data_IF_858806207777
#
_entry.id   IF_858806207777
#
_cell.length_a   1.000
_cell.length_b   1.000
_cell.length_c   1.000
_cell.angle_alpha   90.00
_cell.angle_beta   90.00
_cell.angle_gamma   90.00
#
_symmetry.space_group_name_H-M   'P 1'
#
loop_
_entity.id
_entity.type
_entity.pdbx_description
1 polymer ?
#
# COMPACT_ATOMS: atom_id res chain seq x y z
N UNK A 1 -2.07 10.27 14.64
CA UNK A 1 -3.20 9.16 15.46
C UNK A 1 -4.40 10.31 15.61
N UNK A 2 -3.88 11.12 16.54
CA UNK A 2 -4.95 12.03 17.60
C UNK A 2 -5.34 13.16 16.51
N UNK A 3 -5.27 13.33 15.51
CA UNK A 3 -5.33 14.75 14.74
C UNK A 3 -3.98 15.36 15.30
N UNK A 4 -4.06 16.50 16.07
CA UNK A 4 -3.00 17.56 16.19
C UNK A 4 -2.77 17.92 17.93
N UNK A 5 -3.95 16.71 18.74
CA UNK A 5 -4.38 17.02 20.12
C UNK A 5 -3.64 15.97 20.65
N UNK A 6 -2.72 16.49 21.90
CA UNK A 6 -2.21 15.26 22.57
C UNK A 6 -1.41 15.72 23.94
N UNK A 7 -2.17 15.37 25.24
CA UNK A 7 -1.54 16.05 26.45
C UNK A 7 -0.34 15.12 26.83
N UNK A 8 -0.18 13.36 26.25
CA UNK A 8 0.91 12.39 26.78
C UNK A 8 1.96 13.32 26.33
N UNK A 9 3.09 12.56 26.86
CA UNK A 9 4.66 12.10 26.36
C UNK A 9 4.65 10.68 25.68
N UNK A 10 3.88 10.30 26.54
CA UNK A 10 3.87 8.55 25.60
C UNK A 10 2.76 8.41 25.25
N UNK A 11 1.81 8.79 24.28
CA UNK A 11 0.71 8.77 23.69
C UNK A 11 0.40 7.17 23.48
N UNK A 12 -0.68 6.78 23.10
CA UNK A 12 -1.15 5.18 22.99
C UNK A 12 -0.49 5.24 21.53
N UNK A 13 -0.12 3.76 20.69
CA UNK A 13 1.10 3.76 19.93
C UNK A 13 1.29 5.45 19.18
N UNK A 14 2.20 6.14 19.75
CA UNK A 14 3.14 7.08 19.93
C UNK A 14 2.55 7.89 19.26
N UNK A 15 1.07 8.29 18.88
CA UNK A 15 0.46 8.97 18.04
C UNK A 15 0.42 9.29 16.82
N UNK A 16 1.40 8.37 16.67
CA UNK A 16 2.28 7.72 15.25
C UNK A 16 1.28 8.25 13.85
N UNK A 17 2.12 8.20 12.61
CA UNK A 17 1.12 7.54 11.57
C UNK A 17 0.98 6.05 10.92
N UNK A 18 -0.41 5.38 11.68
CA UNK A 18 -0.36 4.23 11.23
C UNK A 18 -1.10 4.29 10.08
N UNK A 19 -0.66 3.54 8.94
CA UNK A 19 -1.04 3.32 8.01
C UNK A 19 -1.05 2.09 7.18
N UNK A 20 -2.01 1.46 8.36
CA UNK A 20 -2.78 0.13 7.97
C UNK A 20 -4.21 0.37 8.03
N UNK A 21 -4.56 1.49 7.82
CA UNK A 21 -5.93 2.21 7.96
C UNK A 21 -6.34 3.34 8.33
N UNK A 22 -5.37 3.71 9.81
CA UNK A 22 -5.87 5.15 10.09
C UNK A 22 -5.57 6.28 9.55
N UNK A 23 -4.53 6.55 9.24
CA UNK A 23 -4.33 7.53 8.33
C UNK A 23 -4.83 7.84 7.00
N UNK A 24 -5.21 6.66 6.53
CA UNK A 24 -5.99 6.37 4.97
C UNK A 24 -7.73 7.04 5.67
N UNK A 25 -8.08 6.52 6.74
CA UNK A 25 -9.10 6.64 7.25
C UNK A 25 -9.65 8.86 7.11
N UNK A 26 -8.07 9.03 8.36
CA UNK A 26 -8.55 10.54 8.38
C UNK A 26 -8.56 11.12 7.04
N UNK A 27 -8.32 10.87 5.85
CA UNK A 27 -8.37 11.69 4.60
C UNK A 27 -9.66 11.19 3.59
N UNK A 28 -10.49 9.77 3.96
CA UNK A 28 -11.40 9.66 3.31
C UNK A 28 -12.65 10.43 3.06
N UNK A 29 -12.81 11.70 3.89
CA UNK A 29 -13.82 12.82 3.34
C UNK A 29 -12.84 13.38 3.18
N UNK A 30 -11.50 13.90 2.38
CA UNK A 30 -11.28 14.81 2.33
C UNK A 30 -11.65 15.25 0.65
N UNK A 31 -11.50 14.50 -0.09
CA UNK A 31 -12.58 14.89 -1.68
C UNK A 31 -13.91 14.63 -1.84
N UNK A 32 -14.55 13.59 -1.18
CA UNK A 32 -16.09 13.71 -1.44
C UNK A 32 -16.70 15.24 -0.38
N UNK A 33 -16.03 15.44 0.40
CA UNK A 33 -16.85 16.25 1.46
C UNK A 33 -16.54 17.88 0.96
N UNK A 34 -15.73 18.19 -0.21
CA UNK A 34 -14.71 19.25 -0.31
C UNK A 34 -14.31 20.06 0.25
N UNK A 35 -13.01 19.29 0.52
CA UNK A 35 -12.11 19.54 1.41
C UNK A 35 -10.71 19.48 0.30
N UNK A 36 -10.50 19.38 -0.77
CA UNK A 36 -9.86 18.35 -1.41
C UNK A 36 -8.14 19.45 -0.93
N UNK A 37 -7.91 20.91 -0.27
CA UNK A 37 -6.79 21.02 -0.18
C UNK A 37 -6.15 20.55 1.26
N UNK A 38 -7.33 19.91 2.19
CA UNK A 38 -7.24 19.90 3.27
C UNK A 38 -6.10 17.89 2.82
N UNK A 39 -6.24 17.27 1.90
CA UNK A 39 -5.73 16.10 1.50
C UNK A 39 -4.16 16.42 0.99
N UNK A 40 -3.86 17.51 0.45
CA UNK A 40 -2.62 17.95 -0.17
C UNK A 40 -1.09 17.41 0.88
N UNK A 41 -1.82 17.51 2.14
CA UNK A 41 -0.37 17.64 2.94
C UNK A 41 -0.25 15.99 2.79
N UNK A 42 -1.45 15.11 2.91
CA UNK A 42 -1.28 13.77 3.23
C UNK A 42 -0.72 13.18 1.88
N UNK A 43 -0.92 13.93 0.57
CA UNK A 43 -0.40 13.49 -0.64
C UNK A 43 0.81 13.51 -0.67
N UNK A 44 1.60 15.54 -0.07
CA UNK A 44 3.26 15.29 0.00
C UNK A 44 3.88 14.41 0.59
N UNK A 45 3.17 13.75 2.26
CA UNK A 45 3.34 12.98 3.05
C UNK A 45 3.84 11.75 2.30
N UNK A 46 3.08 10.96 1.89
CA UNK A 46 3.19 9.54 0.89
C UNK A 46 4.72 10.29 -0.03
N UNK A 47 4.62 11.08 -0.70
CA UNK A 47 6.05 11.25 -1.57
C UNK A 47 7.24 11.30 -0.78
N UNK A 48 7.05 12.08 0.41
CA UNK A 48 8.57 12.49 1.27
C UNK A 48 8.81 10.77 2.26
N UNK A 49 8.25 9.45 1.91
CA UNK A 49 8.42 8.74 2.60
C UNK A 49 9.20 7.97 1.10
N UNK A 50 9.18 8.13 0.43
CA UNK A 50 9.51 7.58 -0.68
C UNK A 50 11.60 7.25 -0.68
N UNK A 51 11.98 8.31 -0.33
CA UNK A 51 13.33 8.33 -0.02
C UNK A 51 13.88 7.39 0.95
N UNK A 52 13.62 6.97 2.12
CA UNK A 52 13.40 6.28 2.42
C UNK A 52 12.82 4.41 2.56
N UNK A 53 11.77 4.44 1.92
CA UNK A 53 10.92 3.80 1.53
C UNK A 53 12.25 3.04 0.31
N UNK A 54 12.33 3.68 -0.21
CA UNK A 54 13.72 3.13 -1.40
C UNK A 54 14.90 2.52 -0.64
N UNK A 55 15.57 3.06 0.39
CA UNK A 55 16.23 2.16 1.28
C UNK A 55 15.98 0.87 1.41
N UNK A 56 14.32 1.39 2.56
CA UNK A 56 14.08 0.08 2.58
C UNK A 56 13.81 -1.36 1.66
N UNK A 57 13.54 -0.69 0.66
CA UNK A 57 13.45 -1.71 -0.50
C UNK A 57 14.49 -2.34 -0.97
N UNK A 58 15.51 -1.83 -1.01
CA UNK A 58 16.71 -2.72 -1.25
C UNK A 58 17.35 -3.25 -0.36
N UNK A 59 17.40 -2.27 1.23
CA UNK A 59 17.96 -3.71 1.93
C UNK A 59 17.53 -4.71 2.53
N UNK A 60 16.26 -4.83 2.32
CA UNK A 60 15.32 -5.72 3.22
C UNK A 60 14.45 -6.50 2.62
N UNK A 61 14.57 -6.44 1.06
CA UNK A 61 13.66 -7.16 -0.14
C UNK A 61 14.48 -7.29 -1.27
N UNK A 62 16.07 -6.48 -1.59
CA UNK A 62 16.65 -6.33 -2.59
C UNK A 62 15.92 -6.33 -4.21
N UNK A 63 14.72 -5.44 -3.83
CA UNK A 63 13.57 -5.45 -4.90
C UNK A 63 13.64 -3.77 -5.22
N UNK A 64 13.07 -2.97 -5.97
CA UNK A 64 13.30 -2.00 -6.50
C UNK A 64 12.18 -1.17 -6.45
N UNK A 65 11.94 -0.29 -6.94
CA UNK A 65 10.82 1.19 -6.09
C UNK A 65 10.92 1.36 -4.65
N UNK A 66 9.47 1.55 -4.21
CA UNK A 66 9.94 2.08 -2.47
C UNK A 66 8.47 1.37 -1.61
N UNK A 67 8.75 1.48 -0.05
CA UNK A 67 8.14 0.26 0.57
C UNK A 67 8.18 0.99 1.95
N UNK A 68 6.83 1.21 2.51
CA UNK A 68 6.81 1.29 3.75
C UNK A 68 5.46 0.07 4.71
N UNK A 69 5.67 0.02 5.42
CA UNK A 69 4.84 -1.11 6.72
C UNK A 69 3.61 -0.25 7.37
N UNK A 70 2.89 -0.85 8.08
CA UNK A 70 2.17 -0.55 8.44
C UNK A 70 2.35 0.58 9.81
N UNK A 71 3.51 1.33 9.69
CA UNK A 71 3.27 2.20 10.49
C UNK A 71 4.86 3.69 10.08
N UNK A 72 4.59 4.67 10.17
CA UNK A 72 5.42 5.81 9.67
C UNK A 72 5.83 6.83 11.01
N UNK A 73 6.15 7.60 11.06
CA UNK A 73 5.78 9.03 11.52
C UNK A 73 6.78 10.28 11.02
N UNK A 74 7.07 11.37 11.96
CA UNK A 74 7.46 12.07 11.27
C UNK A 74 8.94 12.58 10.70
N UNK A 75 9.68 11.31 10.73
CA UNK A 75 11.16 10.98 10.40
C UNK A 75 10.87 10.05 8.84
N UNK A 76 10.06 10.26 8.86
CA UNK A 76 10.10 9.29 7.41
C UNK A 76 10.20 8.00 7.80
N UNK A 77 9.89 7.18 8.94
CA UNK A 77 10.26 5.92 8.71
C UNK A 77 9.25 4.80 8.08
N UNK A 78 10.17 4.13 7.38
CA UNK A 78 9.56 2.86 6.23
C UNK A 78 9.83 1.46 6.97
N UNK A 79 10.92 1.14 7.72
CA UNK A 79 11.22 -0.30 7.76
C UNK A 79 10.19 -0.96 8.83
N UNK A 80 10.43 -2.45 8.87
CA UNK A 80 9.71 -2.87 9.71
C UNK A 80 9.86 -2.59 11.08
N UNK A 81 8.77 -2.78 11.72
CA UNK A 81 8.64 -1.99 13.23
C UNK A 81 7.35 -3.14 14.29
N UNK A 82 8.00 -3.22 15.25
CA UNK A 82 7.45 -4.29 16.24
C UNK A 82 6.83 -5.71 15.99
N UNK A 83 6.11 -6.59 16.09
CA UNK A 83 6.04 -7.99 15.85
C UNK A 83 5.52 -8.02 14.89
N UNK A 84 6.19 -9.26 14.46
CA UNK A 84 5.91 -10.05 13.00
C UNK A 84 4.34 -10.24 12.75
N UNK A 85 3.45 -10.08 13.91
CA UNK A 85 2.05 -10.33 13.88
C UNK A 85 1.35 -9.49 13.11
N UNK A 86 1.93 -8.07 13.63
CA UNK A 86 1.24 -6.61 12.90
C UNK A 86 2.65 -5.77 11.54
N UNK A 87 3.68 -6.09 12.51
CA UNK A 87 4.97 -5.47 11.54
C UNK A 87 5.14 -5.56 10.38
N UNK A 88 5.06 -7.12 10.08
CA UNK A 88 5.37 -7.71 9.07
C UNK A 88 4.20 -7.40 7.81
N UNK A 89 4.07 -6.11 7.61
CA UNK A 89 2.53 -6.28 6.29
C UNK A 89 3.43 -4.61 5.46
N UNK A 90 3.93 -4.99 4.28
CA UNK A 90 4.44 -4.06 3.37
C UNK A 90 3.85 -3.58 2.62
N UNK A 91 2.27 -3.13 2.45
CA UNK A 91 1.63 -2.56 1.89
C UNK A 91 0.88 -1.21 1.93
N UNK A 92 1.70 -0.38 3.10
CA UNK A 92 1.23 0.50 3.57
C UNK A 92 1.86 1.59 2.50
N UNK A 93 2.79 1.39 1.83
CA UNK A 93 3.02 2.43 0.76
C UNK A 93 2.25 2.62 -0.30
N UNK A 94 1.82 0.72 -0.53
CA UNK A 94 0.88 0.60 -1.91
C UNK A 94 -0.84 1.25 -1.36
N UNK A 95 -1.38 1.22 -0.42
CA UNK A 95 -2.37 1.46 0.09
C UNK A 95 -2.60 3.09 -0.04
N UNK A 96 -1.40 3.86 0.60
CA UNK A 96 -1.59 5.00 0.71
C UNK A 96 -1.37 5.68 -0.81
N UNK A 97 -1.01 5.53 -1.57
CA UNK A 97 -0.58 6.07 -2.96
C UNK A 97 -1.79 5.96 -3.95
N UNK A 98 -3.07 4.74 -3.21
CA UNK A 98 -4.41 5.21 -3.59
C UNK A 98 -5.32 6.43 -3.71
N UNK A 99 -4.36 7.10 -2.63
CA UNK A 99 -5.30 8.62 -2.27
C UNK A 99 -4.89 9.44 -3.54
N UNK A 100 -3.33 9.48 -3.99
CA UNK A 100 -3.06 10.01 -4.96
C UNK A 100 -4.06 9.80 -6.43
N UNK A 101 -3.88 9.01 -6.61
CA UNK A 101 -5.10 8.59 -7.46
C UNK A 101 -5.95 9.32 -7.67
N UNK A 102 -6.68 8.86 -6.22
CA UNK A 102 -8.15 9.47 -5.76
C UNK A 102 -8.41 10.81 -5.80
N UNK A 103 -7.27 11.38 -5.36
CA UNK A 103 -7.44 13.19 -5.63
C UNK A 103 -7.26 13.62 -7.36
N UNK A 104 -6.48 12.98 -8.00
CA UNK A 104 -6.59 12.78 -9.55
C UNK A 104 -7.99 13.17 -9.86
N UNK A 105 -9.07 11.52 -9.56
CA UNK A 105 -10.09 11.06 -9.95
C UNK A 105 -11.40 12.57 -9.84
N UNK A 106 -10.80 12.76 -8.88
CA UNK A 106 -12.17 13.97 -7.77
C UNK A 106 -12.06 15.32 -8.96
N UNK A 107 -10.40 15.69 -9.23
CA UNK A 107 -10.04 17.02 -9.56
C UNK A 107 -9.83 17.57 -10.74
N UNK A 108 -9.26 15.80 -11.49
CA UNK A 108 -9.09 15.63 -12.94
C UNK A 108 -7.43 16.78 -13.20
N UNK A 109 -7.12 16.74 -12.28
CA UNK A 109 -6.00 17.61 -12.44
C UNK A 109 -4.44 16.87 -13.11
N UNK A 110 -4.61 16.89 -14.11
CA UNK A 110 -3.33 16.37 -15.26
C UNK A 110 -2.09 16.79 -15.14
N UNK A 111 -1.74 17.67 -14.68
CA UNK A 111 -0.85 18.54 -13.68
C UNK A 111 0.14 17.84 -12.57
N UNK A 112 -0.56 17.91 -12.01
CA UNK A 112 -0.73 17.23 -10.29
C UNK A 112 -0.33 15.68 -10.94
N UNK A 113 -1.38 15.13 -11.71
CA UNK A 113 -1.08 13.49 -11.92
C UNK A 113 0.15 13.38 -12.52
N UNK A 114 1.00 14.35 -13.54
CA UNK A 114 1.70 14.06 -14.48
C UNK A 114 2.99 14.64 -13.75
N UNK A 115 3.28 15.88 -12.89
CA UNK A 115 4.33 16.48 -11.89
C UNK A 115 4.55 15.54 -10.80
N UNK A 116 3.83 15.24 -10.56
CA UNK A 116 4.06 14.25 -8.84
C UNK A 116 3.27 13.12 -8.90
N UNK A 117 1.82 12.77 -9.50
CA UNK A 117 1.41 11.57 -8.50
C UNK A 117 2.00 10.55 -9.18
N UNK A 118 1.90 10.34 -10.33
CA UNK A 118 1.85 9.43 -11.19
C UNK A 118 3.38 8.45 -10.60
N UNK A 119 4.75 9.53 -10.73
CA UNK A 119 5.90 9.36 -10.22
C UNK A 119 6.12 8.32 -8.50
N UNK A 120 4.81 8.72 -8.02
CA UNK A 120 4.92 8.45 -6.67
C UNK A 120 4.30 6.80 -6.37
N UNK A 121 3.37 6.46 -7.60
CA UNK A 121 2.70 5.55 -7.53
C UNK A 121 3.13 4.71 -8.37
N UNK A 122 3.88 4.97 -9.39
CA UNK A 122 4.43 4.31 -10.28
C UNK A 122 5.75 3.55 -9.43
N UNK A 123 6.42 4.38 -8.71
CA UNK A 123 7.68 3.31 -7.77
C UNK A 123 7.36 2.80 -6.65
N UNK A 124 5.67 2.61 -6.43
CA UNK A 124 5.34 1.95 -5.15
C UNK A 124 4.71 0.45 -6.06
N UNK A 125 4.37 0.76 -7.33
CA UNK A 125 3.78 0.00 -8.15
C UNK A 125 5.25 -0.99 -8.62
N UNK A 126 6.16 -0.32 -8.65
CA UNK A 126 7.68 -1.35 -9.25
C UNK A 126 8.36 -2.06 -7.94
N UNK A 127 8.00 -1.65 -6.68
CA UNK A 127 8.26 -2.52 -5.56
C UNK A 127 7.28 -3.39 -5.87
N UNK A 128 6.16 -3.08 -5.67
CA UNK A 128 5.18 -4.83 -5.89
C UNK A 128 4.71 -5.55 -6.92
N UNK A 129 5.90 -5.27 -7.93
CA UNK A 129 6.42 -6.11 -9.22
C UNK A 129 7.14 -6.79 -8.83
N UNK A 130 8.20 -6.26 -8.30
CA UNK A 130 9.15 -7.00 -7.41
C UNK A 130 9.18 -8.22 -6.42
N UNK A 131 7.97 -7.16 -5.94
CA UNK A 131 7.57 -8.41 -4.65
C UNK A 131 6.87 -9.70 -4.88
N UNK A 132 5.44 -9.65 -5.65
CA UNK A 132 5.40 -10.49 -6.33
C UNK A 132 6.06 -11.84 -6.15
N UNK A 133 5.03 -12.81 -6.08
CA UNK A 133 6.20 -13.79 -6.18
C UNK A 133 5.12 -15.47 -6.62
N UNK A 134 5.11 -16.53 -7.17
CA UNK A 134 4.63 -17.38 -7.74
C UNK A 134 4.04 -18.54 -6.56
N UNK A 135 3.18 -19.03 -6.60
CA UNK A 135 2.12 -19.09 -5.51
C UNK A 135 2.60 -20.92 -5.41
N UNK A 136 3.24 -21.71 -4.87
CA UNK A 136 4.30 -23.12 -4.67
C UNK A 136 2.97 -24.03 -5.56
N UNK A 137 1.70 -23.70 -5.33
CA UNK A 137 0.42 -24.80 -5.31
C UNK A 137 -0.21 -24.38 -6.63
N UNK A 138 -0.70 -22.74 -7.14
CA UNK A 138 -1.45 -22.83 -8.46
C UNK A 138 -0.36 -22.11 -9.41
N UNK A 139 0.88 -21.43 -8.80
CA UNK A 139 1.41 -21.04 -10.09
C UNK A 139 0.75 -19.23 -10.33
N UNK A 140 0.27 -19.04 -9.39
CA UNK A 140 -0.62 -17.65 -9.45
C UNK A 140 0.44 -16.58 -8.88
N UNK A 141 0.52 -15.05 -9.05
CA UNK A 141 1.13 -14.24 -7.99
C UNK A 141 0.72 -14.04 -6.79
N UNK A 142 0.87 -14.11 -5.96
CA UNK A 142 0.55 -13.26 -4.80
C UNK A 142 1.92 -12.94 -3.93
N UNK A 143 1.38 -11.94 -2.91
CA UNK A 143 2.76 -11.34 -2.27
C UNK A 143 3.06 -12.33 -1.01
N UNK A 144 3.97 -12.05 0.11
CA UNK A 144 4.39 -12.81 0.85
C UNK A 144 5.66 -12.87 1.41
N UNK A 145 5.99 -13.33 2.53
CA UNK A 145 5.43 -13.08 3.81
C UNK A 145 4.94 -11.37 3.75
N UNK A 146 3.58 -11.82 3.93
CA UNK A 146 2.76 -10.80 4.53
C UNK A 146 1.45 -11.27 5.53
N UNK A 147 0.11 -10.94 5.78
CA UNK A 147 -0.53 -10.76 6.62
C UNK A 147 -1.61 -9.94 6.68
N UNK A 148 -2.96 -10.85 7.37
CA UNK A 148 -4.57 -9.83 7.72
C UNK A 148 -4.29 -9.17 8.44
N UNK A 149 -3.77 -7.79 8.25
CA UNK A 149 -3.58 -6.86 9.60
C UNK A 149 -4.24 -7.34 11.08
N UNK A 150 -3.09 -7.25 11.89
CA UNK A 150 -3.48 -8.11 13.07
C UNK A 150 -4.35 -9.25 13.48
N UNK A 151 -4.77 -9.69 12.60
CA UNK A 151 -5.09 -10.89 12.38
C UNK A 151 -4.48 -12.34 12.94
N UNK A 152 -5.36 -13.15 13.47
CA UNK A 152 -4.69 -14.37 13.85
C UNK A 152 -5.63 -15.63 12.93
N UNK A 153 -4.73 -16.98 12.18
CA UNK A 153 -5.63 -17.84 11.96
C UNK A 153 -5.06 -19.41 12.64
N UNK A 154 -5.77 -20.42 13.02
CA UNK A 154 -5.44 -21.18 13.50
C UNK A 154 -5.08 -22.27 12.02
N UNK A 155 -4.11 -22.78 12.34
CA UNK A 155 -3.63 -23.80 11.12
C UNK A 155 -3.72 -25.03 11.28
N UNK A 156 -3.79 -25.65 9.55
CA UNK A 156 -4.41 -27.03 9.63
C UNK A 156 -3.60 -28.23 10.64
N UNK A 157 -2.12 -27.83 11.61
CA UNK A 157 -1.91 -28.75 12.48
C UNK A 157 -2.47 -28.00 13.57
N UNK A 158 -3.23 -26.91 13.90
CA UNK A 158 -3.80 -26.58 15.31
C UNK A 158 -2.86 -25.21 15.99
N UNK A 159 -1.88 -24.86 15.07
CA UNK A 159 -0.98 -24.16 15.89
C UNK A 159 -2.00 -22.90 15.41
N UNK A 160 -1.76 -21.56 16.13
CA UNK A 160 -1.80 -20.02 15.61
C UNK A 160 -1.03 -19.36 14.79
N UNK A 161 -1.30 -19.04 13.44
CA UNK A 161 -0.35 -18.51 12.77
C UNK A 161 -1.31 -16.66 12.59
N UNK A 162 -0.02 -15.77 11.99
CA UNK A 162 -0.64 -14.19 11.63
C UNK A 162 0.21 -14.53 9.99
N UNK A 163 1.41 -14.70 9.93
CA UNK A 163 1.75 -14.85 8.27
C UNK A 163 0.98 -15.66 7.31
N UNK A 164 1.48 -15.12 6.73
CA UNK A 164 0.94 -16.07 5.27
C UNK A 164 1.30 -15.34 3.88
N UNK A 165 0.56 -15.69 2.89
CA UNK A 165 1.00 -15.47 1.52
C UNK A 165 -0.55 -15.02 0.90
N UNK A 166 -0.05 -14.12 -0.06
CA UNK A 166 -1.68 -13.50 -0.85
C UNK A 166 -3.05 -13.32 0.25
N UNK A 167 -2.58 -12.45 1.50
CA UNK A 167 -3.82 -12.13 2.43
C UNK A 167 -4.68 -11.21 1.21
N UNK A 168 -6.00 -11.29 1.08
CA UNK A 168 -7.14 -10.95 0.52
C UNK A 168 -6.94 -9.45 -0.08
N UNK A 169 -6.60 -8.92 1.28
CA UNK A 169 -6.39 -7.22 1.47
C UNK A 169 -5.53 -7.26 0.47
N UNK A 170 -4.08 -7.59 0.77
CA UNK A 170 -3.05 -7.21 -0.21
C UNK A 170 -3.02 -7.14 -1.92
N UNK A 171 -4.07 -8.63 -1.92
CA UNK A 171 -4.11 -8.95 -2.93
C UNK A 171 -5.04 -7.70 -4.15
N UNK A 172 -5.71 -7.06 -3.51
CA UNK A 172 -7.21 -5.92 -3.76
C UNK A 172 -6.24 -4.62 -3.67
N UNK A 173 -5.13 -4.28 -2.53
CA UNK A 173 -4.58 -3.27 -2.40
C UNK A 173 -3.47 -3.07 -4.18
N UNK A 174 -2.38 -4.56 -4.25
CA UNK A 174 -1.84 -4.56 -5.29
C UNK A 174 -3.22 -4.32 -6.93
N UNK A 175 -3.99 -5.12 -6.61
CA UNK A 175 -4.50 -4.93 -7.56
C UNK A 175 -5.30 -3.54 -8.05
N UNK A 176 -5.55 -2.34 -7.34
CA UNK A 176 -5.94 -1.42 -6.88
C UNK A 176 -4.40 -0.14 -7.67
N UNK A 177 -3.61 -0.52 -6.84
CA UNK A 177 -2.36 0.45 -7.63
C UNK A 177 -2.05 0.44 -8.86
N UNK A 178 -1.91 -1.27 -9.64
CA UNK A 178 -1.51 -1.61 -10.36
C UNK A 178 -2.47 -0.58 -11.37
N UNK A 179 -3.59 -1.21 -11.55
CA UNK A 179 -5.23 -0.41 -12.34
C UNK A 179 -4.88 0.68 -12.43
N UNK A 180 -4.71 1.75 -11.12
CA UNK A 180 -4.16 3.37 -10.94
C UNK A 180 -3.51 3.63 -11.92
N UNK A 181 -1.79 2.86 -11.52
CA UNK A 181 -0.50 3.08 -12.65
C UNK A 181 -1.25 3.19 -13.93
N UNK A 182 -2.02 2.12 -14.37
CA UNK A 182 -2.15 1.60 -15.45
C UNK A 182 -2.83 2.70 -16.33
N UNK A 183 -3.92 2.85 -15.45
CA UNK A 183 -4.97 3.83 -16.27
C UNK A 183 -4.11 5.51 -16.51
N UNK A 184 -3.30 5.90 -15.17
CA UNK A 184 -2.71 7.20 -14.78
C UNK A 184 -1.33 7.23 -15.92
N UNK A 185 -0.77 5.97 -16.40
CA UNK A 185 -0.39 6.34 -17.36
C UNK A 185 -0.63 6.44 -18.80
N UNK A 186 -2.00 5.81 -19.14
CA UNK A 186 -2.24 5.64 -20.28
C UNK A 186 -2.81 7.34 -20.59
N UNK A 187 -3.58 7.97 -19.39
CA UNK A 187 -4.04 9.53 -19.47
C UNK A 187 -3.23 10.32 -19.83
N UNK A 188 -1.46 9.96 -19.40
CA UNK A 188 -0.38 10.68 -19.16
C UNK A 188 0.63 10.94 -21.19
N UNK A 189 0.18 9.50 -21.18
CA UNK A 189 0.48 8.78 -22.69
C UNK A 189 2.06 8.20 -22.21
N UNK A 190 2.84 7.71 -20.81
CA UNK A 190 3.40 7.07 -20.23
C UNK A 190 4.04 5.96 -20.25
N UNK A 191 5.03 5.79 -19.91
CA UNK A 191 5.72 3.59 -19.98
C UNK A 191 5.03 3.22 -20.24
N UNK A 192 4.61 2.89 -21.18
CA UNK A 192 3.72 1.57 -22.31
C UNK A 192 4.47 -0.12 -21.53
N UNK A 193 5.77 -0.12 -21.75
CA UNK A 193 6.12 -0.73 -21.46
C UNK A 193 5.81 -1.81 -19.94
N UNK A 194 6.00 -0.67 -18.97
CA UNK A 194 5.28 -0.82 -17.79
C UNK A 194 4.22 -0.97 -17.58
N UNK A 195 3.24 -0.62 -18.40
CA UNK A 195 1.87 -1.14 -17.93
C UNK A 195 2.00 -2.30 -18.87
N UNK A 196 2.00 -2.49 -19.88
CA UNK A 196 2.20 -3.71 -19.86
C UNK A 196 2.22 -4.84 -19.14
N UNK A 197 3.57 -4.45 -18.60
CA UNK A 197 4.40 -5.60 -17.71
C UNK A 197 3.17 -6.14 -16.37
N UNK A 198 2.67 -5.05 -15.77
CA UNK A 198 1.55 -4.60 -14.72
C UNK A 198 0.74 -5.53 -15.20
N UNK A 199 -0.01 -5.27 -16.05
CA UNK A 199 -1.16 -5.64 -16.74
C UNK A 199 -0.77 -7.35 -16.80
N UNK A 200 -0.13 -7.57 -17.68
CA UNK A 200 0.58 -9.33 -17.47
C UNK A 200 0.47 -10.00 -15.97
N UNK A 201 0.96 -9.13 -14.83
CA UNK A 201 0.98 -9.18 -13.79
C UNK A 201 -0.02 -9.35 -12.73
N UNK A 202 -1.13 -8.64 -13.69
CA UNK A 202 -2.42 -8.67 -12.71
C UNK A 202 -3.33 -9.70 -13.87
N UNK A 203 -3.13 -10.36 -14.68
CA UNK A 203 -3.73 -11.19 -15.02
C UNK A 203 -3.58 -12.73 -14.25
N UNK A 204 -2.32 -12.42 -13.94
CA UNK A 204 -1.77 -13.76 -13.09
C UNK A 204 -2.05 -13.50 -11.63
N UNK A 205 -2.29 -12.37 -10.98
CA UNK A 205 -2.69 -12.32 -9.88
C UNK A 205 -3.65 -13.04 -8.93
N UNK A 206 -3.61 -13.66 -7.89
CA UNK A 206 -4.17 -14.59 -7.40
C UNK A 206 -5.86 -13.45 -6.95
N UNK A 207 -6.88 -14.45 -7.09
CA UNK A 207 -8.40 -13.61 -6.93
C UNK A 207 -8.47 -14.00 -5.44
N UNK A 208 -9.46 -13.11 -4.62
CA UNK A 208 -9.87 -13.53 -3.88
C UNK A 208 -10.97 -14.36 -4.32
N UNK A 209 -11.20 -15.29 -2.68
CA UNK A 209 -11.90 -16.76 -2.85
C UNK A 209 -13.11 -16.01 -1.94
N UNK A 210 -14.25 -17.02 -2.17
CA UNK A 210 -15.86 -17.06 -1.90
C UNK A 210 -15.13 -18.60 -1.02
N UNK A 211 -15.36 -18.16 0.80
CA UNK A 211 -15.48 -19.83 1.34
C UNK A 211 -16.51 -20.38 0.83
N UNK A 212 -16.55 -21.47 1.87
CA UNK A 212 -17.69 -22.41 1.72
C UNK A 212 -18.98 -22.01 2.47
N UNK A 213 -18.56 -21.05 3.36
CA UNK A 213 -19.36 -20.52 4.05
C UNK A 213 -20.24 -19.12 3.24
N UNK A 214 -19.75 -19.14 2.30
CA UNK A 214 -20.36 -17.37 1.83
C UNK A 214 -19.35 -16.38 1.67
N UNK A 215 -18.33 -16.53 2.92
CA UNK A 215 -17.52 -15.53 3.28
C UNK A 215 -16.70 -15.12 2.22
N UNK A 216 -16.48 -13.48 1.89
CA UNK A 216 -14.65 -13.41 1.36
C UNK A 216 -13.60 -13.97 2.16
#
# INVERSE_FOLDING_TARGET
MQGIWNEYLEPPWNSDYHININLQMNYWPAEITNLSECHLPYLKFIGELRESGRKTASTTYNSRGWVAHHTTDAWHQTQLFGSPSWGMWPMGAAWSCTHIWEHYLFTGDTIFLREYGYDVMREAALFMSDFLVEHPRTGKLVTGPSLSPENRFVTPAGDTAAINMGPAMDLQIVWHLFTSVIEAGRELGLDYEFRDLLQSQLNQLAHVKIGSDGRI
#
